data_IF_636704448725
#
_entry.id   IF_636704448725
#
_cell.length_a   1.000
_cell.length_b   1.000
_cell.length_c   1.000
_cell.angle_alpha   90.00
_cell.angle_beta   90.00
_cell.angle_gamma   90.00
#
_symmetry.space_group_name_H-M   'P 1'
#
loop_
_entity.id
_entity.type
_entity.pdbx_description
1 polymer ?
#
# COMPACT_ATOMS: atom_id res chain seq x y z
N UNK A 1 48.78 6.10 -12.45
CA UNK A 1 48.64 4.85 -12.78
C UNK A 1 47.44 4.63 -13.35
N UNK A 2 45.76 5.22 -13.11
CA UNK A 2 44.54 4.53 -13.30
C UNK A 2 44.92 4.98 -15.21
N UNK A 3 45.54 6.25 -15.85
CA UNK A 3 45.70 6.59 -16.83
C UNK A 3 46.35 6.08 -18.03
N UNK A 4 47.34 5.17 -17.04
CA UNK A 4 48.48 4.04 -17.91
C UNK A 4 48.04 2.73 -17.99
N UNK A 5 46.87 2.23 -17.22
CA UNK A 5 46.49 1.22 -17.45
C UNK A 5 46.09 0.97 -18.97
N UNK A 6 45.96 -0.14 -19.71
CA UNK A 6 45.09 -0.32 -20.67
C UNK A 6 43.54 -0.82 -20.52
N UNK A 7 42.57 -0.47 -21.46
CA UNK A 7 41.18 -0.53 -20.63
C UNK A 7 40.74 -1.96 -20.23
N UNK A 8 41.44 -2.95 -20.39
CA UNK A 8 40.90 -3.97 -20.23
C UNK A 8 41.84 -4.76 -18.71
N UNK A 9 43.14 -4.09 -18.49
CA UNK A 9 43.25 -4.29 -17.12
C UNK A 9 42.56 -3.25 -16.34
N UNK A 10 42.08 -1.93 -16.55
CA UNK A 10 40.83 -1.04 -15.71
C UNK A 10 39.71 -1.91 -15.08
N UNK A 11 39.03 -2.55 -16.39
CA UNK A 11 37.57 -3.52 -16.56
C UNK A 11 38.34 -5.13 -15.29
N UNK A 12 39.65 -5.68 -15.48
CA UNK A 12 40.04 -6.38 -14.94
C UNK A 12 39.75 -6.39 -13.34
N UNK A 13 40.70 -4.96 -12.88
CA UNK A 13 40.70 -4.08 -11.68
C UNK A 13 39.17 -4.00 -10.68
N UNK A 14 38.00 -3.72 -11.63
CA UNK A 14 36.87 -3.38 -10.88
C UNK A 14 35.88 -4.18 -11.24
N UNK A 15 36.44 -5.67 -11.58
CA UNK A 15 35.68 -6.51 -11.54
C UNK A 15 35.62 -7.41 -9.84
N UNK A 16 34.42 -7.72 -9.72
CA UNK A 16 34.46 -8.07 -8.18
C UNK A 16 33.56 -9.57 -8.56
N UNK A 17 33.67 -10.20 -7.94
CA UNK A 17 32.76 -11.55 -8.16
C UNK A 17 31.64 -11.44 -7.24
N UNK A 18 30.51 -12.58 -7.16
CA UNK A 18 29.73 -12.40 -6.35
C UNK A 18 30.35 -13.33 -4.87
N UNK A 19 30.78 -14.02 -5.01
CA UNK A 19 31.42 -14.96 -3.84
C UNK A 19 32.15 -14.16 -2.72
N UNK A 20 33.17 -13.07 -3.54
CA UNK A 20 34.00 -12.38 -2.70
C UNK A 20 33.06 -11.14 -2.05
N UNK A 21 32.48 -10.67 -3.17
CA UNK A 21 31.51 -9.87 -2.49
C UNK A 21 30.64 -9.95 -1.26
N UNK A 22 29.92 -11.56 -1.48
CA UNK A 22 29.24 -11.88 -0.29
C UNK A 22 30.10 -12.39 0.99
N UNK A 23 31.22 -12.70 1.02
CA UNK A 23 32.38 -13.01 1.94
C UNK A 23 32.25 -11.88 2.25
N UNK A 24 32.83 -10.86 2.08
CA UNK A 24 32.97 -9.06 2.07
C UNK A 24 31.84 -8.84 3.13
N UNK A 25 31.01 -8.53 2.97
CA UNK A 25 29.25 -8.35 3.51
C UNK A 25 29.39 -9.50 4.59
N UNK A 26 29.80 -10.56 4.65
CA UNK A 26 29.42 -11.43 5.68
C UNK A 26 30.45 -10.95 7.08
N UNK A 27 31.92 -10.66 6.48
CA UNK A 27 32.82 -9.59 7.40
C UNK A 27 32.28 -8.79 8.11
N UNK A 28 31.12 -7.81 7.41
CA UNK A 28 30.76 -6.46 8.09
C UNK A 28 29.85 -7.07 8.65
N UNK A 29 29.01 -8.11 9.34
CA UNK A 29 28.41 -8.14 10.52
C UNK A 29 26.89 -7.92 10.11
N UNK A 30 26.29 -8.21 8.70
CA UNK A 30 25.02 -8.01 8.42
C UNK A 30 24.04 -8.79 9.17
N UNK A 31 22.91 -8.15 9.71
CA UNK A 31 21.70 -9.38 10.05
C UNK A 31 21.33 -10.16 8.91
N UNK A 32 21.03 -11.43 9.21
CA UNK A 32 19.81 -12.22 8.37
C UNK A 32 19.01 -11.68 7.41
N UNK A 33 18.44 -10.33 7.14
CA UNK A 33 18.04 -9.82 6.66
C UNK A 33 18.60 -8.76 5.81
N UNK A 34 19.28 -8.11 6.42
CA UNK A 34 19.93 -7.30 5.74
C UNK A 34 20.93 -8.09 4.03
N UNK A 35 21.45 -9.14 4.66
CA UNK A 35 21.96 -10.67 3.72
C UNK A 35 21.12 -11.03 2.73
N UNK A 36 19.65 -10.93 2.86
CA UNK A 36 18.99 -11.46 2.38
C UNK A 36 18.86 -9.94 1.01
N UNK A 37 18.66 -9.10 1.37
CA UNK A 37 18.32 -7.92 0.55
C UNK A 37 19.50 -7.36 -0.43
N UNK A 38 20.37 -7.77 -0.33
CA UNK A 38 22.05 -7.77 -0.34
C UNK A 38 21.70 -8.78 -1.41
N UNK A 39 21.13 -9.76 -1.77
CA UNK A 39 21.24 -10.59 -2.63
C UNK A 39 20.46 -10.74 -3.59
N UNK A 40 19.34 -10.11 -3.24
CA UNK A 40 17.56 -10.04 -4.01
C UNK A 40 18.47 -8.37 -4.98
N UNK A 41 18.85 -7.25 -4.28
CA UNK A 41 19.55 -6.20 -5.30
C UNK A 41 21.02 -6.24 -6.02
N UNK A 42 21.07 -7.60 -5.80
CA UNK A 42 21.84 -8.21 -6.70
C UNK A 42 21.85 -9.12 -7.93
N UNK A 43 20.28 -9.46 -7.88
CA UNK A 43 19.86 -10.23 -8.96
C UNK A 43 18.93 -8.41 -9.29
N UNK A 44 18.41 -7.73 -9.17
CA UNK A 44 18.21 -6.92 -9.79
C UNK A 44 19.16 -6.03 -10.36
N UNK A 45 20.61 -5.89 -10.21
CA UNK A 45 21.37 -5.33 -11.22
C UNK A 45 21.67 -6.39 -12.22
N UNK A 46 21.31 -6.91 -12.21
CA UNK A 46 22.31 -8.69 -13.30
C UNK A 46 20.67 -8.25 -13.98
N UNK A 47 19.34 -7.99 -13.66
CA UNK A 47 18.40 -7.79 -14.09
C UNK A 47 18.50 -6.59 -15.46
N UNK A 48 18.62 -5.41 -14.22
CA UNK A 48 18.82 -4.11 -15.01
C UNK A 48 20.22 -3.86 -16.09
N UNK A 49 21.47 -4.90 -16.16
CA UNK A 49 22.18 -5.21 -17.02
C UNK A 49 22.00 -5.52 -18.46
N UNK A 50 20.55 -6.40 -18.13
CA UNK A 50 19.94 -7.14 -19.40
C UNK A 50 19.06 -5.92 -20.37
N UNK A 51 18.28 -5.24 -19.21
CA UNK A 51 17.95 -3.90 -20.59
C UNK A 51 18.60 -2.99 -21.04
N UNK A 52 19.56 -2.47 -20.48
CA UNK A 52 20.87 -1.57 -21.43
C UNK A 52 21.43 -2.39 -22.46
N UNK A 53 21.77 -3.65 -22.37
CA UNK A 53 22.22 -4.78 -23.40
C UNK A 53 20.88 -4.62 -24.49
N UNK A 54 19.77 -4.47 -24.46
CA UNK A 54 19.04 -5.02 -25.08
C UNK A 54 18.54 -3.13 -25.70
N UNK A 55 18.17 -2.61 -25.02
CA UNK A 55 18.33 -1.08 -26.00
C UNK A 55 19.47 -1.03 -26.67
N UNK A 56 20.90 -1.13 -26.32
CA UNK A 56 22.12 -1.13 -27.16
C UNK A 56 22.32 -2.28 -28.78
N UNK A 57 20.97 -2.76 -28.85
CA UNK A 57 20.65 -3.59 -30.16
C UNK A 57 20.39 -3.39 -30.89
N UNK A 58 19.03 -2.98 -30.63
CA UNK A 58 18.35 -2.30 -31.20
C UNK A 58 18.27 -0.74 -32.33
N UNK A 59 19.75 -0.13 -32.04
CA UNK A 59 19.97 1.05 -32.69
C UNK A 59 20.91 0.46 -33.97
N UNK A 60 20.94 -1.02 -34.24
CA UNK A 60 21.74 -1.00 -35.34
C UNK A 60 20.42 -1.51 -36.86
N UNK A 61 19.77 -0.92 -37.15
CA UNK A 61 18.84 -0.93 -38.33
C UNK A 61 18.27 0.90 -38.67
N UNK A 62 19.37 1.65 -38.78
CA UNK A 62 19.45 3.05 -39.77
C UNK A 62 20.53 3.25 -39.91
N UNK A 63 21.50 3.26 -40.65
CA UNK A 63 22.63 3.75 -41.33
C UNK A 63 21.32 4.98 -42.37
N UNK A 64 21.84 6.02 -42.02
CA UNK A 64 22.19 7.59 -42.94
C UNK A 64 22.09 8.27 -42.46
N UNK A 65 22.77 9.36 -42.36
CA UNK A 65 23.33 11.02 -42.27
C UNK A 65 22.86 11.54 -40.78
N UNK A 66 23.76 11.39 -39.73
CA UNK A 66 23.52 12.52 -38.72
C UNK A 66 24.22 11.84 -37.64
N UNK A 67 25.12 13.28 -36.72
CA UNK A 67 26.26 13.11 -36.36
C UNK A 67 25.86 12.09 -35.18
N UNK A 68 26.73 11.26 -34.45
CA UNK A 68 26.70 10.45 -33.43
C UNK A 68 26.43 10.73 -32.20
N UNK A 69 25.07 10.66 -31.50
CA UNK A 69 23.91 11.14 -30.43
C UNK A 69 25.29 10.21 -29.32
N UNK A 70 26.09 9.82 -29.47
CA UNK A 70 27.04 9.62 -28.58
C UNK A 70 27.90 10.65 -27.31
N UNK A 71 27.74 11.52 -27.82
CA UNK A 71 27.92 12.91 -27.46
C UNK A 71 27.07 13.49 -26.28
N UNK A 72 25.86 12.95 -26.10
CA UNK A 72 24.45 13.35 -25.34
C UNK A 72 24.69 12.96 -24.23
N UNK A 73 25.00 11.85 -23.88
CA UNK A 73 24.93 10.93 -22.44
C UNK A 73 26.55 11.51 -21.46
N UNK A 74 26.85 12.18 -21.95
CA UNK A 74 28.51 12.42 -20.89
C UNK A 74 27.72 13.51 -19.79
N UNK A 75 26.53 13.75 -19.85
CA UNK A 75 26.31 15.63 -19.20
C UNK A 75 24.36 14.79 -18.90
N UNK A 76 24.07 13.53 -18.34
CA UNK A 76 23.17 13.53 -17.45
C UNK A 76 23.44 13.13 -16.42
N UNK A 77 23.41 13.50 -15.54
CA UNK A 77 23.54 13.54 -13.83
C UNK A 77 23.57 11.91 -13.60
N UNK A 78 25.26 11.99 -13.50
CA UNK A 78 25.55 10.66 -12.81
C UNK A 78 25.12 10.36 -11.67
N UNK A 79 24.97 11.53 -10.84
CA UNK A 79 24.56 11.26 -9.55
C UNK A 79 23.32 10.25 -9.44
N UNK A 80 22.57 10.13 -10.20
CA UNK A 80 20.82 9.84 -10.40
C UNK A 80 21.00 8.34 -10.55
N UNK A 81 21.82 7.40 -10.94
CA UNK A 81 22.19 6.64 -11.72
C UNK A 81 21.78 5.54 -10.47
N UNK A 82 20.41 4.74 -11.01
CA UNK A 82 19.93 3.92 -9.72
C UNK A 82 20.96 2.98 -8.62
N UNK A 83 21.58 2.48 -9.53
CA UNK A 83 22.81 1.44 -8.56
C UNK A 83 24.24 2.16 -8.44
N UNK A 84 24.15 3.31 -8.38
CA UNK A 84 25.45 4.13 -8.24
C UNK A 84 26.51 3.54 -9.56
N UNK A 85 26.26 3.54 -10.61
CA UNK A 85 27.19 2.83 -12.10
C UNK A 85 27.25 1.56 -11.61
N UNK A 86 26.86 0.40 -10.99
CA UNK A 86 27.41 -0.21 -11.07
C UNK A 86 26.47 -1.45 -11.98
N UNK A 87 26.63 -2.70 -12.52
CA UNK A 87 26.51 -3.64 -13.33
C UNK A 87 26.61 -4.95 -12.91
N UNK A 88 25.89 -5.79 -12.81
CA UNK A 88 26.49 -7.35 -12.91
C UNK A 88 26.13 -8.18 -14.17
N UNK A 89 26.78 -9.20 -14.06
CA UNK A 89 26.77 -10.21 -15.30
C UNK A 89 25.90 -11.24 -14.78
N UNK A 90 25.72 -12.08 -15.99
CA UNK A 90 25.14 -13.28 -15.40
C UNK A 90 25.95 -14.56 -14.75
N UNK A 91 27.10 -14.00 -15.19
CA UNK A 91 28.16 -14.98 -14.32
C UNK A 91 28.46 -14.67 -13.16
N UNK A 92 27.77 -13.85 -12.21
CA UNK A 92 28.27 -13.35 -11.16
C UNK A 92 29.15 -12.31 -10.80
N UNK A 93 29.40 -11.78 -11.86
CA UNK A 93 30.98 -10.55 -11.92
C UNK A 93 29.71 -9.65 -11.70
N UNK A 94 30.45 -8.49 -10.81
CA UNK A 94 29.72 -7.29 -10.21
C UNK A 94 31.20 -6.08 -10.99
N UNK A 95 30.40 -5.38 -11.83
CA UNK A 95 31.63 -4.27 -12.16
C UNK A 95 30.95 -2.91 -12.37
N UNK A 96 31.36 -1.74 -12.94
CA UNK A 96 30.98 -1.00 -13.46
C UNK A 96 30.56 -0.39 -14.81
N UNK A 97 29.78 0.85 -15.42
CA UNK A 97 29.83 0.99 -16.73
C UNK A 97 30.91 1.34 -17.60
N UNK A 98 30.67 1.09 -18.38
CA UNK A 98 31.60 0.82 -19.38
C UNK A 98 32.42 2.56 -19.63
N UNK A 99 31.13 3.67 -19.35
CA UNK A 99 31.45 5.03 -19.20
C UNK A 99 32.39 5.47 -17.99
N UNK A 100 32.67 4.58 -17.10
CA UNK A 100 33.43 5.10 -15.72
C UNK A 100 34.61 4.51 -16.22
N UNK A 101 34.75 3.06 -16.86
CA UNK A 101 35.67 2.22 -16.85
C UNK A 101 36.97 2.89 -18.02
N UNK A 102 36.28 3.24 -19.25
CA UNK A 102 36.95 4.11 -20.51
C UNK A 102 37.10 5.52 -20.56
N UNK A 103 36.69 6.03 -18.88
CA UNK A 103 36.67 7.32 -18.99
C UNK A 103 38.53 7.95 -18.57
N UNK A 104 38.41 9.58 -19.24
CA UNK A 104 39.67 9.68 -19.73
C UNK A 104 40.21 10.33 -18.99
N UNK A 105 39.15 10.98 -17.75
CA UNK A 105 39.38 11.85 -16.53
C UNK A 105 39.08 11.10 -15.38
N UNK A 106 40.08 11.18 -14.58
CA UNK A 106 39.65 10.81 -13.37
C UNK A 106 38.51 11.14 -12.44
N UNK A 107 37.99 12.60 -12.93
CA UNK A 107 36.85 13.13 -11.78
C UNK A 107 35.91 12.26 -12.17
N UNK A 108 35.61 11.42 -12.99
CA UNK A 108 34.64 10.91 -13.21
C UNK A 108 34.44 9.77 -12.31
N UNK A 109 35.33 8.79 -12.21
CA UNK A 109 35.70 7.81 -11.31
C UNK A 109 35.46 8.71 -9.67
N UNK A 110 36.46 9.45 -9.47
CA UNK A 110 36.47 10.23 -8.23
C UNK A 110 35.12 10.50 -7.95
N UNK A 111 34.05 10.58 -8.95
CA UNK A 111 32.61 11.08 -8.93
C UNK A 111 32.01 9.76 -7.62
N UNK A 112 32.08 9.05 -8.33
CA UNK A 112 31.66 7.62 -8.06
C UNK A 112 31.55 6.99 -6.63
N UNK A 113 33.04 6.90 -6.52
CA UNK A 113 34.04 7.46 -4.65
C UNK A 113 33.48 8.15 -3.79
N UNK A 114 33.25 9.48 -4.46
CA UNK A 114 32.65 10.71 -3.41
C UNK A 114 31.19 10.42 -3.18
N UNK A 115 30.55 10.34 -4.31
CA UNK A 115 28.88 9.46 -3.71
C UNK A 115 28.56 8.49 -2.96
N UNK A 116 30.03 7.42 -3.49
CA UNK A 116 29.62 6.12 -2.51
C UNK A 116 30.03 6.67 -0.80
N UNK A 117 30.63 7.48 -0.71
CA UNK A 117 31.16 7.53 0.87
C UNK A 117 30.22 8.62 1.23
N UNK A 118 29.30 9.68 0.38
CA UNK A 118 28.53 10.64 1.07
C UNK A 118 26.96 9.15 1.25
N UNK A 119 26.84 8.40 0.74
CA UNK A 119 25.50 7.54 0.60
C UNK A 119 25.76 6.98 1.84
N UNK A 120 27.31 6.20 2.28
CA UNK A 120 27.14 5.94 3.44
C UNK A 120 27.52 6.73 4.68
N UNK A 121 27.32 7.72 4.73
CA UNK A 121 27.51 9.03 5.55
C UNK A 121 26.48 9.42 6.10
N UNK A 122 25.45 9.48 5.03
CA UNK A 122 23.84 9.04 4.82
C UNK A 122 23.23 8.43 6.06
N UNK A 123 23.47 7.06 5.27
CA UNK A 123 23.00 5.97 6.03
C UNK A 123 23.45 6.11 7.25
N UNK A 124 24.82 6.30 7.39
CA UNK A 124 25.32 6.35 9.01
C UNK A 124 24.54 7.10 9.88
N UNK A 125 24.21 8.19 9.38
CA UNK A 125 23.53 9.39 10.16
C UNK A 125 22.15 9.00 10.19
N UNK A 126 21.63 8.23 9.07
CA UNK A 126 19.99 7.73 9.13
C UNK A 126 19.69 6.78 10.27
N UNK A 127 20.51 5.77 10.10
CA UNK A 127 20.55 4.84 10.75
C UNK A 127 21.54 3.93 11.68
N UNK A 128 22.22 4.97 12.56
CA UNK A 128 23.50 4.88 13.45
C UNK A 128 23.47 3.57 14.25
N UNK A 129 22.50 2.75 14.30
CA UNK A 129 22.42 1.45 14.52
C UNK A 129 21.99 0.41 13.26
N UNK A 130 21.94 0.33 12.72
CA UNK A 130 22.32 -0.24 11.28
C UNK A 130 23.57 -1.18 11.44
N UNK A 131 23.24 -2.51 11.32
CA UNK A 131 24.28 -3.13 10.74
C UNK A 131 25.32 -3.16 9.36
N UNK A 132 26.32 -3.33 9.50
CA UNK A 132 27.21 -3.55 8.15
C UNK A 132 28.44 -1.62 8.25
N UNK A 133 27.89 -1.28 9.19
CA UNK A 133 28.64 0.22 9.58
C UNK A 133 30.25 -0.47 10.05
N UNK A 134 31.26 0.55 9.47
CA UNK A 134 32.94 0.48 9.80
C UNK A 134 33.32 0.04 10.77
N UNK A 135 32.61 -0.58 12.00
CA UNK A 135 33.33 -0.60 13.38
C UNK A 135 32.49 -0.89 14.46
N UNK A 136 31.28 -0.43 13.92
CA UNK A 136 30.21 -0.92 15.62
C UNK A 136 29.60 -2.28 14.47
N UNK A 137 29.85 -3.30 14.46
CA UNK A 137 29.24 -4.36 14.11
C UNK A 137 28.34 -4.58 14.86
N UNK A 138 27.08 -5.56 14.31
CA UNK A 138 25.84 -5.76 15.14
C UNK A 138 25.78 -6.59 16.12
N UNK A 139 26.17 -6.24 17.13
CA UNK A 139 26.79 -6.87 18.06
C UNK A 139 25.55 -7.32 19.12
N UNK A 140 24.73 -7.88 19.31
CA UNK A 140 23.32 -8.75 20.10
C UNK A 140 24.61 -8.43 21.18
N UNK A 141 23.71 -7.27 21.91
CA UNK A 141 24.51 -6.85 22.94
C UNK A 141 24.23 -8.11 24.58
N UNK A 142 25.07 -8.86 24.23
CA UNK A 142 25.34 -9.65 25.97
C UNK A 142 25.86 -8.85 26.51
N UNK A 143 25.90 -7.49 27.13
CA UNK A 143 26.49 -6.91 28.18
C UNK A 143 25.27 -7.71 28.81
N UNK A 144 25.91 -8.39 29.70
CA UNK A 144 25.29 -8.09 31.12
C UNK A 144 25.47 -7.16 32.30
N UNK A 145 24.40 -6.22 31.95
CA UNK A 145 23.88 -5.30 33.10
C UNK A 145 22.31 -4.98 33.13
N UNK A 146 22.33 -5.74 34.37
CA UNK A 146 20.85 -5.66 34.86
C UNK A 146 19.39 -4.64 34.02
N UNK A 147 18.65 -5.40 33.07
CA UNK A 147 17.26 -4.62 33.01
C UNK A 147 16.70 -5.71 31.88
N UNK A 148 15.56 -6.25 32.91
CA UNK A 148 14.71 -7.09 32.07
C UNK A 148 13.98 -6.61 31.16
N UNK A 149 14.25 -7.79 29.85
CA UNK A 149 13.64 -7.40 28.68
C UNK A 149 14.00 -8.18 27.32
N UNK A 150 13.16 -9.18 27.51
CA UNK A 150 13.13 -10.17 26.26
C UNK A 150 13.59 -9.22 25.30
N UNK A 151 14.30 -10.09 24.10
CA UNK A 151 14.37 -9.99 23.13
C UNK A 151 15.98 -9.88 22.42
N UNK A 152 15.70 -11.49 21.70
CA UNK A 152 16.86 -11.42 20.49
C UNK A 152 16.47 -10.42 19.80
N UNK A 153 17.00 -9.36 19.34
CA UNK A 153 16.42 -8.72 18.13
C UNK A 153 16.97 -9.65 16.92
N UNK A 154 16.04 -10.00 16.01
CA UNK A 154 16.69 -10.73 14.62
C UNK A 154 16.63 -9.50 13.55
N UNK A 155 16.63 -8.25 14.09
CA UNK A 155 16.93 -7.43 13.30
C UNK A 155 17.29 -5.89 13.59
N UNK A 156 18.12 -5.45 12.55
CA UNK A 156 18.93 -4.04 12.79
C UNK A 156 18.13 -2.76 12.50
N UNK A 157 18.55 -1.40 13.29
CA UNK A 157 17.96 -0.55 13.07
C UNK A 157 17.41 -0.22 11.69
N UNK A 158 18.45 -0.66 10.64
CA UNK A 158 17.47 -0.16 9.16
C UNK A 158 16.11 -0.68 8.84
N UNK A 159 15.81 -2.07 9.21
CA UNK A 159 14.20 -2.44 9.13
C UNK A 159 13.47 -2.19 10.26
N UNK A 160 13.98 -1.70 11.42
CA UNK A 160 13.04 -1.28 12.29
C UNK A 160 12.86 0.41 12.88
N UNK A 161 13.52 1.38 11.72
CA UNK A 161 13.70 2.88 11.59
C UNK A 161 11.73 3.36 10.99
N UNK A 162 11.54 4.11 10.86
CA UNK A 162 10.14 4.34 10.81
C UNK A 162 10.93 5.87 9.58
N UNK A 163 10.38 5.99 8.26
CA UNK A 163 11.08 6.22 7.57
C UNK A 163 9.75 7.57 7.63
N UNK A 164 9.81 9.06 7.21
CA UNK A 164 9.02 10.17 6.86
C UNK A 164 8.23 9.57 5.75
N UNK A 165 6.78 10.06 6.28
CA UNK A 165 5.84 9.87 4.75
C UNK A 165 6.71 10.95 3.83
N UNK A 166 7.43 11.42 3.78
CA UNK A 166 8.26 12.87 2.43
C UNK A 166 9.34 11.72 1.82
N UNK A 167 10.17 10.53 3.00
CA UNK A 167 11.01 10.08 2.04
C UNK A 167 10.60 8.45 1.17
N UNK A 168 9.38 8.38 1.78
CA UNK A 168 8.45 7.11 1.47
C UNK A 168 8.05 7.61 -0.06
N UNK A 169 6.92 8.27 -0.26
CA UNK A 169 6.65 9.68 -1.41
C UNK A 169 7.68 9.77 -2.06
N UNK A 170 9.21 10.04 -2.18
CA UNK A 170 10.58 10.10 -2.73
C UNK A 170 10.63 8.98 -3.66
N UNK A 171 10.63 8.16 -2.71
CA UNK A 171 11.18 6.42 -3.01
C UNK A 171 10.04 5.87 -4.11
N UNK A 172 8.94 6.14 -3.36
CA UNK A 172 7.75 5.68 -4.60
C UNK A 172 7.56 6.37 -5.99
N UNK A 173 8.33 8.02 -5.81
CA UNK A 173 8.42 8.87 -7.21
C UNK A 173 9.41 8.27 -7.80
N UNK A 174 10.90 7.66 -7.22
CA UNK A 174 11.43 7.02 -8.02
C UNK A 174 11.26 5.31 -9.19
N UNK A 175 10.25 4.88 -8.34
CA UNK A 175 10.06 3.47 -8.94
C UNK A 175 9.19 3.23 -10.39
N UNK A 176 9.72 2.25 -11.22
CA UNK A 176 8.51 2.36 -12.58
C UNK A 176 6.96 2.03 -12.24
N UNK A 177 6.42 2.35 -13.11
CA UNK A 177 4.83 2.13 -12.66
C UNK A 177 4.59 0.50 -11.92
N UNK A 178 5.12 -0.38 -13.20
CA UNK A 178 5.09 -1.94 -12.82
C UNK A 178 5.39 -2.08 -11.30
N UNK A 179 6.02 -1.71 -11.02
CA UNK A 179 6.96 -2.20 -9.36
C UNK A 179 6.06 -1.63 -8.52
N UNK A 180 5.44 -0.13 -8.99
CA UNK A 180 4.53 0.71 -7.88
C UNK A 180 2.99 -0.10 -7.82
N UNK A 181 2.69 -1.19 -9.31
CA UNK A 181 1.47 -1.65 -9.25
C UNK A 181 1.79 -3.19 -8.25
N UNK A 182 2.86 -3.56 -8.51
CA UNK A 182 3.50 -4.83 -7.74
C UNK A 182 3.18 -4.12 -5.88
N UNK A 183 3.42 -3.58 -6.08
CA UNK A 183 3.72 -3.29 -3.96
C UNK A 183 2.52 -2.86 -3.81
N UNK A 184 1.34 -2.59 -4.26
CA UNK A 184 -0.17 -2.37 -4.28
C UNK A 184 -0.85 -3.81 -3.93
N UNK A 185 0.05 -4.33 -4.26
CA UNK A 185 -0.47 -6.32 -4.65
C UNK A 185 0.22 -6.77 -3.92
N UNK A 186 -0.13 -7.89 -2.84
CA UNK A 186 0.32 -8.90 -2.07
C UNK A 186 -0.40 -10.05 -2.26
N UNK A 187 0.05 -11.71 -2.14
CA UNK A 187 -0.54 -12.43 -2.04
C UNK A 187 -1.90 -12.72 -0.97
N UNK A 188 -3.10 -13.14 -1.23
CA UNK A 188 -4.28 -13.22 0.36
C UNK A 188 -3.51 -13.94 1.24
N UNK A 189 -2.47 -15.06 0.99
CA UNK A 189 -1.99 -15.96 2.34
C UNK A 189 -1.02 -14.99 3.07
N UNK A 190 0.15 -14.40 2.55
CA UNK A 190 0.45 -12.86 3.18
C UNK A 190 -0.20 -12.31 3.74
N UNK A 191 -1.03 -11.81 3.49
CA UNK A 191 -2.17 -10.63 3.45
C UNK A 191 -2.58 -11.20 4.88
N UNK A 192 -2.84 -12.32 5.09
CA UNK A 192 -3.52 -13.10 5.69
C UNK A 192 -2.68 -13.48 7.16
N UNK A 193 -1.64 -13.83 6.81
CA UNK A 193 -0.53 -14.57 7.87
C UNK A 193 0.00 -12.87 8.32
N UNK A 194 -0.10 -11.58 8.04
CA UNK A 194 0.21 -10.20 8.60
C UNK A 194 -0.85 -10.00 9.62
N UNK A 195 -2.00 -10.30 8.72
CA UNK A 195 -3.00 -9.47 9.76
C UNK A 195 -3.30 -10.53 10.86
N UNK A 196 -2.73 -11.78 10.94
CA UNK A 196 -3.51 -12.67 11.91
C UNK A 196 -1.64 -12.18 13.05
N UNK A 197 -1.40 -12.25 12.55
CA UNK A 197 0.00 -11.04 13.32
C UNK A 197 -0.04 -10.24 14.16
N UNK A 198 -0.88 -8.85 13.44
CA UNK A 198 -0.62 -8.08 13.94
C UNK A 198 -2.36 -8.20 15.30
N UNK A 199 -3.22 -8.67 14.88
CA UNK A 199 -4.33 -9.32 16.00
C UNK A 199 -3.67 -9.99 17.02
N UNK A 200 -2.24 -10.78 17.04
CA UNK A 200 -1.92 -11.18 18.06
C UNK A 200 -1.12 -10.00 19.06
N UNK A 201 -0.25 -9.19 18.50
CA UNK A 201 0.19 -8.36 18.90
C UNK A 201 -0.56 -7.39 19.42
N UNK A 202 -1.76 -6.78 18.94
CA UNK A 202 -2.76 -5.99 19.59
C UNK A 202 -3.76 -6.53 20.64
N UNK A 203 -3.74 -7.53 20.76
CA UNK A 203 -4.11 -8.22 21.83
C UNK A 203 -5.85 -8.28 21.71
N UNK A 204 -6.32 -8.22 20.49
CA UNK A 204 -7.77 -8.20 19.76
C UNK A 204 -8.66 -9.40 20.26
N UNK A 205 -9.91 -8.90 20.84
CA UNK A 205 -10.52 -9.96 21.53
C UNK A 205 -11.48 -10.61 20.41
N UNK A 206 -11.50 -11.92 20.59
CA UNK A 206 -12.38 -13.23 19.61
C UNK A 206 -13.39 -12.99 18.51
N UNK A 207 -14.08 -12.08 19.22
CA UNK A 207 -15.27 -11.69 18.35
C UNK A 207 -14.64 -10.54 17.32
N UNK A 208 -14.11 -9.83 17.93
CA UNK A 208 -13.82 -8.38 16.78
C UNK A 208 -12.56 -8.90 15.98
N UNK A 209 -11.92 -10.28 16.05
CA UNK A 209 -11.10 -11.47 15.25
C UNK A 209 -12.24 -11.88 14.08
N UNK A 210 -13.25 -12.00 14.33
CA UNK A 210 -14.41 -12.66 13.87
C UNK A 210 -14.98 -11.95 12.99
N UNK A 211 -15.41 -11.07 13.07
CA UNK A 211 -16.21 -9.30 12.35
C UNK A 211 -15.14 -9.23 11.10
N UNK A 212 -13.85 -9.16 11.42
CA UNK A 212 -12.71 -8.46 10.58
C UNK A 212 -12.47 -9.33 9.59
N UNK A 213 -12.12 -11.06 10.05
CA UNK A 213 -12.43 -11.94 8.96
C UNK A 213 -13.72 -12.53 8.58
N UNK A 214 -15.32 -12.00 8.66
CA UNK A 214 -16.31 -12.26 8.05
C UNK A 214 -16.42 -11.11 7.09
N UNK A 215 -15.97 -9.95 7.04
CA UNK A 215 -15.80 -8.63 6.71
C UNK A 215 -14.71 -9.07 5.05
N UNK A 216 -13.63 -9.50 5.43
CA UNK A 216 -12.75 -9.75 4.67
C UNK A 216 -13.22 -11.08 3.30
N UNK A 217 -13.92 -11.85 4.19
CA UNK A 217 -14.29 -12.95 3.31
C UNK A 217 -15.76 -12.34 2.35
N UNK A 218 -16.56 -11.47 2.96
CA UNK A 218 -17.15 -10.89 1.90
C UNK A 218 -16.77 -10.45 0.91
N UNK A 219 -15.81 -9.68 1.28
CA UNK A 219 -14.65 -8.79 -0.21
C UNK A 219 -14.49 -9.56 -0.92
N UNK A 220 -13.98 -11.13 -0.70
CA UNK A 220 -13.44 -11.90 -1.60
C UNK A 220 -15.15 -12.58 -2.26
N UNK A 221 -15.81 -12.76 -1.99
CA UNK A 221 -17.09 -13.62 -2.60
C UNK A 221 -17.64 -12.61 -3.38
N UNK A 222 -17.85 -11.22 -3.31
CA UNK A 222 -18.12 -9.94 -3.81
C UNK A 222 -17.57 -10.06 -5.32
N UNK A 223 -16.02 -10.57 -5.66
CA UNK A 223 -15.53 -10.58 -6.85
C UNK A 223 -15.59 -11.69 -7.17
N UNK A 224 -15.85 -13.12 -6.74
CA UNK A 224 -16.33 -14.08 -7.31
C UNK A 224 -17.78 -14.01 -7.77
N UNK A 225 -18.66 -13.63 -7.41
CA UNK A 225 -20.36 -13.66 -7.97
C UNK A 225 -20.20 -12.57 -9.12
N UNK A 226 -19.24 -11.68 -9.16
CA UNK A 226 -19.04 -10.20 -11.04
C UNK A 226 -19.75 -9.57 -10.04
N UNK A 227 -20.65 -9.29 -8.85
CA UNK A 227 -21.00 -8.31 -8.63
C UNK A 227 -20.27 -6.52 -8.15
N UNK A 228 -20.23 -5.89 -9.32
CA UNK A 228 -20.02 -4.69 -9.17
C UNK A 228 -20.42 -4.46 -8.04
N UNK A 229 -19.44 -4.00 -6.54
CA UNK A 229 -19.93 -2.77 -5.80
C UNK A 229 -19.57 -1.55 -5.95
N UNK A 230 -21.13 -1.17 -6.18
CA UNK A 230 -21.69 0.49 -6.92
C UNK A 230 -21.28 1.08 -5.07
N UNK A 231 -20.10 1.49 -4.95
CA UNK A 231 -19.64 2.53 -3.71
C UNK A 231 -19.29 4.11 -4.95
N UNK A 232 -20.08 4.85 -4.02
CA UNK A 232 -18.93 6.67 -3.95
C UNK A 232 -18.05 6.85 -2.74
N UNK A 233 -18.37 8.05 -2.86
CA UNK A 233 -17.41 8.37 -1.76
C UNK A 233 -18.27 8.78 -0.65
N UNK A 234 -19.71 7.95 -0.56
CA UNK A 234 -20.44 8.90 0.17
C UNK A 234 -21.70 7.51 0.51
N UNK A 235 -21.38 6.09 -0.33
CA UNK A 235 -22.34 5.23 -0.42
C UNK A 235 -21.91 3.78 -0.70
N UNK A 236 -21.80 2.80 -0.16
CA UNK A 236 -21.49 1.55 -0.12
C UNK A 236 -22.41 0.24 0.07
N UNK A 237 -22.59 -0.03 -1.49
CA UNK A 237 -23.66 -1.40 -1.37
C UNK A 237 -23.11 -2.36 -2.18
N UNK A 238 -23.12 -3.62 -1.41
CA UNK A 238 -23.16 -4.44 -1.45
C UNK A 238 -24.80 -5.88 -2.20
N UNK A 239 -24.86 -5.74 -3.09
CA UNK A 239 -26.03 -6.33 -3.27
C UNK A 239 -27.39 -5.30 -3.19
N UNK A 240 -27.55 -4.17 -4.55
CA UNK A 240 -29.22 -3.71 -4.50
C UNK A 240 -29.86 -3.82 -5.20
N UNK A 241 -30.96 -3.79 -5.29
CA UNK A 241 -32.16 -4.32 -5.66
C UNK A 241 -32.51 -3.32 -7.05
N UNK A 242 -32.10 -2.34 -6.65
CA UNK A 242 -31.96 -0.76 -7.21
C UNK A 242 -30.94 0.63 -7.77
N UNK A 243 -30.74 0.84 -8.05
CA UNK A 243 -29.72 1.96 -7.82
C UNK A 243 -29.78 3.36 -7.07
N UNK A 244 -28.96 3.52 -6.39
CA UNK A 244 -28.66 4.24 -4.95
C UNK A 244 -28.16 5.10 -5.17
N UNK A 245 -27.66 6.50 -4.79
CA UNK A 245 -26.62 7.11 -4.33
C UNK A 245 -26.83 8.36 -3.71
N UNK A 246 -26.50 8.36 -2.26
CA UNK A 246 -26.25 9.12 -1.19
C UNK A 246 -24.88 9.95 -1.09
N UNK A 247 -25.72 11.36 -0.95
CA UNK A 247 -24.86 12.43 -0.79
C UNK A 247 -24.92 13.26 0.93
N UNK A 248 -24.04 14.36 1.19
CA UNK A 248 -24.01 14.66 2.18
C UNK A 248 -25.84 15.34 2.64
N UNK A 249 -26.04 15.78 1.82
CA UNK A 249 -27.50 17.03 1.69
C UNK A 249 -28.62 16.48 1.07
N UNK A 250 -28.00 15.43 -0.02
CA UNK A 250 -29.16 14.64 -1.08
C UNK A 250 -29.47 13.13 -0.99
N UNK A 251 -30.22 12.80 -1.51
CA UNK A 251 -30.25 11.24 -2.51
C UNK A 251 -31.04 10.87 -3.36
N UNK A 252 -30.32 10.33 -4.37
CA UNK A 252 -30.65 9.81 -5.75
C UNK A 252 -30.65 8.27 -5.94
N UNK A 253 -32.21 8.15 -6.29
CA UNK A 253 -32.69 6.58 -6.27
C UNK A 253 -33.55 6.33 -7.68
N UNK A 254 -33.02 5.38 -8.13
CA UNK A 254 -32.87 4.83 -9.79
C UNK A 254 -33.64 3.73 -9.83
N UNK A 255 -34.57 3.22 -10.19
CA UNK A 255 -34.86 1.66 -10.73
C UNK A 255 -35.55 1.48 -11.72
N UNK A 256 -34.89 2.46 -12.68
CA UNK A 256 -35.56 1.88 -14.04
C UNK A 256 -35.07 0.98 -14.64
N UNK A 257 -33.77 0.08 -14.32
CA UNK A 257 -33.39 -1.31 -14.70
C UNK A 257 -34.08 -2.28 -14.19
N UNK A 258 -34.92 -1.92 -12.91
CA UNK A 258 -35.18 -3.20 -11.68
C UNK A 258 -36.88 -3.69 -11.61
N UNK A 259 -37.23 -2.35 -11.96
CA UNK A 259 -38.55 -1.91 -12.34
C UNK A 259 -38.71 -2.28 -13.95
N UNK A 260 -38.26 -3.32 -14.64
CA UNK A 260 -38.17 -3.07 -15.89
C UNK A 260 -40.18 -3.20 -16.61
N UNK A 261 -41.07 -2.28 -17.21
CA UNK A 261 -42.09 -2.10 -17.75
C UNK A 261 -42.47 -3.48 -18.16
N UNK A 262 -42.13 -4.45 -17.71
CA UNK A 262 -42.70 -5.88 -18.45
C UNK A 262 -44.31 -6.19 -18.15
N UNK A 263 -45.12 -5.49 -17.78
CA UNK A 263 -46.39 -5.75 -17.94
C UNK A 263 -47.36 -4.55 -17.78
N UNK A 264 -46.73 -3.32 -17.57
CA UNK A 264 -47.95 -1.59 -17.25
C UNK A 264 -48.75 -2.34 -15.98
N UNK A 265 -48.50 -2.90 -15.32
CA UNK A 265 -49.55 -3.51 -13.99
C UNK A 265 -48.97 -2.26 -12.62
N UNK A 266 -48.32 -1.45 -12.29
CA UNK A 266 -47.83 -0.59 -11.51
C UNK A 266 -48.46 0.67 -11.88
N UNK A 267 -49.13 1.21 -10.45
CA UNK A 267 -50.00 2.81 -10.88
C UNK A 267 -48.81 3.83 -10.32
N UNK A 268 -48.31 3.58 -9.15
CA UNK A 268 -47.40 4.74 -8.73
C UNK A 268 -46.32 3.97 -7.45
N UNK A 269 -44.97 4.70 -7.44
CA UNK A 269 -44.44 4.02 -6.54
C UNK A 269 -43.93 4.91 -5.71
N UNK A 270 -44.14 4.71 -4.36
CA UNK A 270 -43.72 5.31 -2.90
C UNK A 270 -42.31 5.05 -2.63
N UNK A 271 -41.53 5.68 -2.36
CA UNK A 271 -40.06 5.79 -1.53
C UNK A 271 -40.10 6.70 0.14
N UNK A 272 -38.87 5.58 0.79
CA UNK A 272 -38.58 6.17 2.13
C UNK A 272 -37.39 5.83 2.94
N UNK A 273 -37.12 6.45 3.80
CA UNK A 273 -35.99 6.84 4.58
C UNK A 273 -35.41 6.04 6.06
N UNK A 274 -35.78 5.47 6.45
CA UNK A 274 -35.45 4.81 7.98
C UNK A 274 -33.80 4.67 8.49
N UNK A 275 -34.52 4.64 9.84
CA UNK A 275 -33.09 3.94 10.13
C UNK A 275 -32.49 1.98 10.95
N UNK A 276 -33.72 1.70 10.21
CA UNK A 276 -34.18 0.39 10.14
C UNK A 276 -34.65 -0.20 9.09
N UNK A 277 -34.64 -1.13 8.86
CA UNK A 277 -35.54 -2.12 7.80
C UNK A 277 -37.38 -1.92 7.52
N UNK A 278 -37.58 -0.93 6.90
CA UNK A 278 -39.16 -0.92 6.78
C UNK A 278 -39.73 0.25 7.70
N UNK A 279 -38.98 1.07 8.37
CA UNK A 279 -39.18 2.46 9.32
C UNK A 279 -39.00 3.00 8.06
N UNK A 280 -39.46 4.01 8.23
CA UNK A 280 -39.88 5.67 7.86
C UNK A 280 -39.56 7.05 8.71
N UNK A 281 -38.69 6.60 9.69
CA UNK A 281 -37.95 7.67 10.64
C UNK A 281 -37.66 8.94 10.37
N UNK A 282 -36.60 8.71 9.53
CA UNK A 282 -35.76 9.93 8.41
C UNK A 282 -36.59 10.68 7.55
N UNK A 283 -37.62 9.73 6.56
CA UNK A 283 -37.96 10.38 5.61
C UNK A 283 -39.34 9.40 5.06
N UNK A 284 -40.46 9.79 5.10
CA UNK A 284 -41.33 9.36 5.33
C UNK A 284 -42.01 8.78 4.05
N UNK A 285 -43.05 7.97 3.45
CA UNK A 285 -43.08 7.77 2.14
C UNK A 285 -44.05 8.40 1.49
N UNK A 286 -43.19 8.83 0.72
CA UNK A 286 -43.69 9.87 -0.57
C UNK A 286 -43.81 9.40 -1.96
N UNK A 287 -45.29 9.59 -1.98
CA UNK A 287 -45.54 9.18 -3.70
C UNK A 287 -45.04 9.83 -4.90
N UNK A 288 -44.26 9.66 -5.54
CA UNK A 288 -43.51 9.93 -6.52
C UNK A 288 -44.29 9.84 -8.20
N UNK A 289 -45.36 9.12 -8.35
CA UNK A 289 -46.24 8.68 -9.05
C UNK A 289 -45.78 7.74 -10.16
N UNK A 290 -45.41 7.62 -11.17
CA UNK A 290 -44.34 6.76 -12.12
C UNK A 290 -43.17 7.06 -12.76
N UNK A 291 -42.59 8.11 -11.55
CA UNK A 291 -41.40 8.39 -11.64
C UNK A 291 -40.27 6.94 -11.39
N UNK A 292 -39.66 7.10 -12.44
CA UNK A 292 -38.53 5.75 -12.22
C UNK A 292 -37.23 6.08 -11.46
N UNK A 293 -37.25 7.64 -11.31
CA UNK A 293 -35.95 8.05 -9.90
C UNK A 293 -36.35 9.31 -10.05
N UNK A 294 -35.59 9.26 -8.37
CA UNK A 294 -35.74 10.76 -7.82
C UNK A 294 -34.40 11.31 -7.27
N UNK A 295 -35.02 12.48 -7.07
CA UNK A 295 -33.67 13.37 -6.90
C UNK A 295 -34.03 13.89 -5.65
N UNK A 296 -33.97 13.98 -3.94
CA UNK A 296 -33.78 14.75 -3.52
C UNK A 296 -32.81 15.31 -2.27
N UNK A 297 -32.77 16.89 -2.05
CA UNK A 297 -31.95 17.70 -1.85
C UNK A 297 -32.70 17.76 -0.27
N UNK A 298 -31.67 18.51 1.14
CA UNK A 298 -32.27 18.53 2.04
C UNK A 298 -32.02 17.55 3.20
N UNK A 299 -31.80 16.31 2.89
CA UNK A 299 -32.06 15.02 3.77
C UNK A 299 -30.44 14.92 4.54
N UNK A 300 -31.00 15.63 5.60
CA UNK A 300 -29.85 15.49 6.98
C UNK A 300 -29.30 13.56 7.23
N UNK A 301 -28.66 13.19 6.75
CA UNK A 301 -28.27 11.98 7.19
C UNK A 301 -27.12 11.91 8.29
N UNK A 302 -27.17 11.83 9.18
CA UNK A 302 -26.14 11.55 10.61
C UNK A 302 -24.84 10.68 10.03
N UNK A 303 -23.94 11.14 10.58
CA UNK A 303 -22.40 10.56 9.80
C UNK A 303 -22.45 9.41 10.32
N UNK A 304 -22.00 7.83 9.71
CA UNK A 304 -21.43 6.82 10.42
C UNK A 304 -23.02 5.82 10.71
N UNK A 305 -24.02 6.78 10.38
CA UNK A 305 -25.37 5.76 10.53
C UNK A 305 -25.63 4.94 9.44
N UNK A 306 -26.17 3.99 9.98
CA UNK A 306 -26.93 3.23 8.56
C UNK A 306 -28.71 3.98 8.33
N UNK A 307 -29.27 3.72 6.96
CA UNK A 307 -30.21 3.83 6.70
C UNK A 307 -30.77 2.95 5.55
N UNK A 308 -31.81 2.72 6.01
CA UNK A 308 -32.84 1.94 5.00
C UNK A 308 -33.46 2.66 4.21
N UNK A 309 -33.33 2.95 2.66
CA UNK A 309 -33.97 3.54 1.67
C UNK A 309 -34.87 1.71 1.07
N UNK A 310 -36.41 2.17 1.45
CA UNK A 310 -37.32 1.46 1.20
C UNK A 310 -38.17 1.76 -0.56
N UNK A 311 -38.29 0.97 -1.50
CA UNK A 311 -39.01 1.66 -2.52
C UNK A 311 -40.31 0.25 -2.63
N UNK A 312 -41.38 1.17 -2.57
CA UNK A 312 -42.87 0.28 -2.75
C UNK A 312 -43.31 1.01 -4.33
N UNK A 313 -43.29 -0.34 -5.36
CA UNK A 313 -44.02 -0.76 -6.51
C UNK A 313 -45.47 -1.00 -6.42
N UNK A 314 -46.53 0.02 -6.38
CA UNK A 314 -48.01 -0.37 -5.96
C UNK A 314 -48.91 -0.91 -7.24
N UNK A 315 -49.41 -1.84 -7.17
CA UNK A 315 -50.15 -2.51 -8.75
C UNK A 315 -51.75 -2.11 -8.75
N UNK A 316 -52.27 -1.91 -9.57
CA UNK A 316 -53.62 -1.75 -10.13
C UNK A 316 -54.27 -2.63 -8.98
N UNK A 317 -54.12 -3.66 -8.05
CA UNK A 317 -55.03 -4.50 -7.64
C UNK A 317 -54.30 -4.32 -5.95
N UNK A 318 -53.67 -2.91 -5.48
CA UNK A 318 -53.69 -2.42 -4.36
C UNK A 318 -52.83 -3.49 -3.94
N UNK A 319 -51.93 -4.53 -4.19
CA UNK A 319 -50.55 -4.66 -3.76
C UNK A 319 -49.83 -4.37 -3.82
N UNK A 320 -48.52 -4.52 -3.43
CA UNK A 320 -47.42 -3.57 -3.95
C UNK A 320 -46.34 -4.92 -3.31
N UNK A 321 -44.74 -4.56 -4.37
CA UNK A 321 -43.86 -4.91 -4.15
C UNK A 321 -42.34 -4.05 -3.61
N UNK A 322 -42.37 -4.50 -2.69
CA UNK A 322 -41.37 -3.71 -1.70
C UNK A 322 -39.88 -4.00 -1.76
N UNK A 323 -38.63 -3.12 -2.18
CA UNK A 323 -37.12 -3.68 -2.48
C UNK A 323 -36.50 -2.59 -1.27
N UNK A 324 -35.85 -3.03 -0.48
CA UNK A 324 -34.64 -2.03 0.14
C UNK A 324 -33.39 -2.16 -0.05
N UNK A 325 -32.66 -0.70 -0.11
CA UNK A 325 -31.43 -0.66 0.23
C UNK A 325 -30.99 -0.18 1.29
N UNK A 326 -30.08 -0.75 1.55
CA UNK A 326 -28.73 -0.42 2.84
C UNK A 326 -28.05 0.78 2.52
N UNK A 327 -28.16 2.07 2.76
CA UNK A 327 -27.06 2.86 2.28
C UNK A 327 -26.12 3.30 3.75
N UNK A 328 -24.99 3.69 3.75
CA UNK A 328 -24.29 4.26 4.95
C UNK A 328 -23.63 5.74 4.29
N UNK A 329 -23.33 6.55 5.21
CA UNK A 329 -22.94 8.04 5.16
C UNK A 329 -21.62 7.95 5.65
N UNK A 330 -20.78 7.60 4.45
CA UNK A 330 -19.34 7.93 4.72
C UNK A 330 -18.59 9.33 4.21
N UNK A 331 -19.32 10.01 4.50
CA UNK A 331 -18.44 11.32 4.46
C UNK A 331 -17.26 12.07 3.28
N UNK A 332 -17.53 11.39 2.31
CA UNK A 332 -16.65 11.49 1.62
C UNK A 332 -15.58 10.58 1.75
N UNK A 333 -15.52 9.64 2.25
CA UNK A 333 -13.80 8.32 2.94
C UNK A 333 -14.72 7.29 1.50
N UNK A 334 -13.79 7.12 0.61
CA UNK A 334 -13.69 6.14 -0.06
C UNK A 334 -13.92 4.43 1.19
N UNK A 335 -15.37 4.08 0.85
CA UNK A 335 -15.61 3.08 0.93
C UNK A 335 -14.40 1.48 0.94
N UNK A 336 -14.11 0.70 1.76
CA UNK A 336 -13.23 -0.46 1.87
C UNK A 336 -13.27 -1.21 0.92
N UNK A 337 -14.59 -1.23 -0.47
CA UNK A 337 -14.87 -1.99 -1.62
C UNK A 337 -14.09 -1.35 -2.84
N UNK A 338 -13.62 0.21 -2.68
CA UNK A 338 -13.17 0.86 -3.46
C UNK A 338 -11.64 0.66 -3.10
N UNK A 339 -10.97 0.62 -1.95
CA UNK A 339 -9.69 0.62 -1.49
C UNK A 339 -8.82 -0.78 -1.64
N UNK A 340 -9.78 -1.74 -1.27
CA UNK A 340 -9.46 -3.62 -0.96
C UNK A 340 -9.88 -3.99 -1.65
N UNK A 341 -9.44 -4.45 -2.87
CA UNK A 341 -9.45 -5.62 -4.04
C UNK A 341 -9.62 -6.92 -3.27
N UNK A 342 -9.61 -7.91 -3.37
CA UNK A 342 -9.59 -9.46 -2.92
C UNK A 342 -10.36 -10.55 -4.21
N UNK A 343 -9.25 -10.90 -4.78
CA UNK A 343 -9.19 -12.35 -5.22
C UNK A 343 -8.31 -12.69 -6.30
N UNK A 344 -8.64 -13.36 -7.68
CA UNK A 344 -7.90 -14.23 -7.88
C UNK A 344 -6.25 -14.22 -7.20
N UNK A 345 -6.59 -14.74 -5.90
CA UNK A 345 -5.49 -15.07 -5.05
C UNK A 345 -4.23 -13.81 -4.52
N UNK A 346 -5.05 -12.77 -4.90
CA UNK A 346 -4.31 -11.59 -4.54
C UNK A 346 -5.19 -10.66 -3.49
N UNK A 347 -4.58 -9.64 -2.65
CA UNK A 347 -5.13 -8.75 -2.12
C UNK A 347 -4.41 -7.16 -2.80
N UNK A 348 -5.12 -6.30 -3.59
CA UNK A 348 -4.53 -5.31 -3.83
C UNK A 348 -5.00 -4.42 -2.68
N UNK A 349 -4.37 -3.07 -2.77
CA UNK A 349 -4.79 -1.82 -2.29
C UNK A 349 -5.04 -0.33 -3.17
N UNK A 350 -5.95 0.31 -3.32
CA UNK A 350 -6.42 1.55 -4.22
C UNK A 350 -4.95 2.42 -3.58
N UNK A 351 -4.32 3.44 -3.93
CA UNK A 351 -3.55 4.50 -3.74
C UNK A 351 -4.98 5.90 -2.87
N UNK A 352 -6.16 5.65 -3.28
CA UNK A 352 -7.32 6.94 -2.35
C UNK A 352 -6.86 7.84 -3.88
N UNK A 353 -6.85 9.05 -2.75
CA UNK A 353 -6.67 10.31 -3.70
C UNK A 353 -5.34 10.36 -4.59
N UNK A 354 -4.36 10.13 -3.24
CA UNK A 354 -3.15 10.43 -3.14
C UNK A 354 -2.46 9.16 -2.30
N UNK A 355 -0.69 8.98 -2.72
CA UNK A 355 -0.02 8.26 -2.31
C UNK A 355 0.41 8.88 -1.20
N UNK A 356 1.07 10.35 -1.24
CA UNK A 356 1.01 10.81 0.17
C UNK A 356 -0.10 10.53 1.53
N UNK A 357 -1.25 10.73 0.78
CA UNK A 357 -2.71 11.06 1.92
C UNK A 357 -2.76 8.99 2.14
N UNK A 358 -2.13 8.19 1.08
CA UNK A 358 -2.00 6.64 1.27
C UNK A 358 -0.90 7.00 2.75
N UNK A 359 0.47 7.26 2.77
CA UNK A 359 1.09 7.11 3.65
C UNK A 359 0.69 7.58 5.13
N UNK A 360 0.24 8.60 4.84
CA UNK A 360 -0.31 9.46 6.41
C UNK A 360 -1.07 8.86 7.22
N UNK A 361 -2.50 8.12 6.54
CA UNK A 361 -3.22 7.54 6.71
C UNK A 361 -2.85 6.33 7.63
N UNK A 362 -1.83 5.22 6.97
CA UNK A 362 -1.02 4.10 7.51
C UNK A 362 -0.69 5.29 8.99
N UNK A 363 0.64 6.06 8.34
CA UNK A 363 1.14 6.37 10.07
C UNK A 363 0.24 6.69 11.00
N UNK A 364 -0.62 7.50 10.63
CA UNK A 364 -2.07 7.72 11.56
C UNK A 364 -2.41 6.08 12.40
N UNK A 365 -2.98 5.34 11.54
CA UNK A 365 -2.92 3.68 11.87
C UNK A 365 -2.09 3.29 12.64
N UNK A 366 -0.97 3.07 13.16
CA UNK A 366 0.02 2.78 13.50
C UNK A 366 0.34 3.34 14.78
N UNK A 367 0.54 4.78 14.81
CA UNK A 367 0.32 5.54 16.21
C UNK A 367 -1.02 5.44 16.84
N UNK A 368 -2.27 5.52 16.43
CA UNK A 368 -3.21 5.43 17.22
C UNK A 368 -3.32 3.52 17.82
N UNK A 369 -2.62 2.73 17.17
CA UNK A 369 -2.11 1.66 17.34
C UNK A 369 -1.44 1.35 18.86
N UNK A 370 -0.30 2.56 18.90
CA UNK A 370 0.50 2.75 20.07
C UNK A 370 0.35 3.37 21.53
N UNK A 371 -0.50 4.77 21.17
CA UNK A 371 -1.20 5.29 22.39
C UNK A 371 -1.93 4.39 22.97
N UNK A 372 -2.81 3.47 22.57
CA UNK A 372 -3.53 2.57 23.22
C UNK A 372 -2.81 1.55 24.06
N UNK A 373 -1.72 1.19 23.77
CA UNK A 373 -0.45 0.46 24.60
C UNK A 373 0.59 0.90 26.00
N UNK A 374 0.62 2.52 25.60
CA UNK A 374 1.29 3.24 26.55
C UNK A 374 0.24 3.39 28.13
N UNK A 375 -0.53 3.24 27.90
CA UNK A 375 -1.56 3.57 29.25
C UNK A 375 -1.85 2.60 29.91
N UNK A 376 -0.88 1.64 30.02
CA UNK A 376 -0.92 0.33 30.58
C UNK A 376 0.41 0.51 32.14
N UNK A 377 0.95 1.57 32.08
CA UNK A 377 1.78 1.49 33.54
C UNK A 377 2.22 2.57 34.46
N UNK A 378 -0.04 3.28 34.15
CA UNK A 378 -0.37 4.23 35.80
C UNK A 378 -0.74 3.42 36.41
N UNK A 379 0.18 2.90 37.68
CA UNK A 379 -0.88 2.74 38.98
C UNK A 379 -1.68 3.82 39.63
N UNK A 380 -2.72 3.43 38.94
CA UNK A 380 -3.99 4.53 39.44
C UNK A 380 -5.06 3.59 39.80
N UNK A 381 -5.62 3.74 40.84
CA UNK A 381 -6.55 3.27 41.86
C UNK A 381 -7.60 4.48 41.72
N UNK A 382 -8.98 3.92 41.51
CA UNK A 382 -9.77 4.96 40.92
C UNK A 382 -9.74 5.99 39.90
N UNK A 383 -10.75 6.06 39.19
CA UNK A 383 -11.26 7.38 38.67
C UNK A 383 -11.78 7.58 36.93
N UNK A 384 -12.39 6.81 36.60
CA UNK A 384 -13.22 7.30 35.31
C UNK A 384 -12.28 7.91 34.10
N UNK A 385 -11.82 6.84 33.56
CA UNK A 385 -10.96 6.78 32.24
C UNK A 385 -10.73 6.47 31.24
N UNK A 386 -11.96 5.43 30.69
CA UNK A 386 -12.01 5.01 29.58
C UNK A 386 -11.85 4.97 28.24
N UNK A 387 -10.57 5.79 27.82
CA UNK A 387 -10.49 5.88 26.25
C UNK A 387 -11.09 4.44 25.65
N UNK A 388 -12.18 4.04 25.13
CA UNK A 388 -12.31 2.80 24.60
C UNK A 388 -11.46 2.54 23.44
N UNK A 389 -10.51 1.56 23.36
CA UNK A 389 -10.43 0.89 22.55
C UNK A 389 -11.24 0.41 21.25
N UNK A 390 -11.22 1.05 20.26
CA UNK A 390 -12.22 1.11 19.13
C UNK A 390 -12.57 -0.40 18.63
N UNK A 391 -13.06 -1.28 19.62
CA UNK A 391 -13.62 -2.66 19.35
C UNK A 391 -14.43 -2.91 17.79
N UNK A 392 -13.90 -3.03 16.70
CA UNK A 392 -14.70 -3.91 15.18
C UNK A 392 -16.00 -4.46 15.93
N UNK A 393 -17.02 -4.22 16.78
CA UNK A 393 -18.14 -4.76 17.50
C UNK A 393 -19.08 -5.01 15.88
N UNK A 394 -19.22 -3.73 15.04
CA UNK A 394 -19.54 -3.60 13.86
C UNK A 394 -19.00 -4.25 12.74
N UNK A 395 -19.83 -4.44 11.64
CA UNK A 395 -19.33 -4.27 10.35
C UNK A 395 -18.31 -3.45 9.92
N UNK A 396 -19.20 -2.44 10.32
CA UNK A 396 -18.39 -0.77 9.59
C UNK A 396 -17.04 -0.74 10.20
N UNK A 397 -17.22 -0.62 12.09
CA UNK A 397 -15.83 -0.84 12.53
C UNK A 397 -14.73 -1.96 12.38
N UNK A 398 -15.07 -3.11 11.71
CA UNK A 398 -14.62 -4.12 11.29
C UNK A 398 -13.98 -3.95 9.70
N UNK A 399 -14.69 -3.15 8.94
CA UNK A 399 -14.36 -2.53 7.61
C UNK A 399 -13.32 -1.60 7.62
N UNK A 400 -13.09 -0.43 8.41
CA UNK A 400 -12.47 0.33 8.57
C UNK A 400 -11.08 -0.30 9.38
N UNK A 401 -11.44 -1.17 10.41
CA UNK A 401 -10.17 -2.01 11.33
C UNK A 401 -9.20 -2.78 9.75
N UNK A 402 -9.67 -3.43 9.18
CA UNK A 402 -9.75 -3.89 8.27
C UNK A 402 -8.70 -2.79 6.79
N UNK A 403 -9.09 -1.49 6.98
CA UNK A 403 -8.69 -1.17 6.17
C UNK A 403 -7.20 -0.16 6.66
N UNK A 404 -7.08 0.26 7.72
CA UNK A 404 -6.00 0.46 8.57
C UNK A 404 -5.39 -0.34 8.58
N UNK A 405 -5.43 -1.85 9.29
CA UNK A 405 -4.67 -3.15 8.65
C UNK A 405 -3.90 -3.42 7.62
N UNK A 406 -5.02 -2.93 6.82
CA UNK A 406 -4.28 -3.21 5.37
C UNK A 406 -3.22 -1.62 4.80
N UNK A 407 -3.44 -0.60 5.24
CA UNK A 407 -2.77 0.61 4.95
C UNK A 407 -0.95 0.25 5.67
N UNK A 408 -1.37 0.25 6.71
CA UNK A 408 0.19 -0.10 7.13
C UNK A 408 0.89 -1.70 6.68
N UNK A 409 -0.21 -2.72 6.37
CA UNK A 409 0.40 -3.95 6.05
C UNK A 409 1.43 -3.56 4.62
N UNK A 410 0.66 -2.94 3.53
CA UNK A 410 1.06 -2.69 2.28
C UNK A 410 2.18 -1.35 2.61
N UNK A 411 2.23 -0.51 3.88
CA UNK A 411 3.32 0.33 3.82
C UNK A 411 4.53 -0.23 4.43
N UNK A 412 4.23 -1.61 5.38
CA UNK A 412 5.35 -2.38 5.80
C UNK A 412 6.10 -3.34 4.44
N UNK A 413 5.17 -3.64 3.56
CA UNK A 413 5.60 -4.07 2.13
C UNK A 413 6.65 -3.58 1.79
N UNK A 414 6.30 -2.05 1.46
CA UNK A 414 7.36 -0.77 1.08
C UNK A 414 8.85 -0.80 1.78
N UNK A 415 8.42 -0.72 3.32
CA UNK A 415 9.69 -0.60 3.68
C UNK A 415 10.33 -1.99 3.66
N UNK A 416 9.88 -3.20 3.17
CA UNK A 416 10.72 -4.34 2.86
C UNK A 416 11.48 -4.41 1.86
N UNK A 417 11.42 -3.66 1.27
CA UNK A 417 12.11 -2.80 -0.39
C UNK A 417 12.77 -1.87 -0.40
N UNK A 418 12.66 -1.09 -0.04
CA UNK A 418 13.42 0.24 0.40
C UNK A 418 14.62 -0.42 1.37
#
# INVERSE_FOLDING_TARGET
FWNDLPPQARQELLKLDKQTLIEQARKNLYCSRCNGLLLESFMQIVMYGKTLQRDGSDSNRLNTTGEPRIRQREQEDLSVHPWGGLVATKDGILTLLDCFVNAKSLQVLQNVFDNARAREREREMLYPDACGGSGRGWISQRIASYSRGYGTRETCALHTARLSCDTLVDFWSALSEETRLSLLQMKEEDFMERLMHRFESKRFCRDCRRNVIREFKELKELKRMRREPHCTSWFCVADADFQCEVFEDAVIIDWCQTLSEADGSYHHFEWAIGTDEGQSDVFGFEDVGMNVQVHRDGINLDQFEDYFITLRAWRLDGSYTELCVKAHALKGQSCVHHRLVVGNGFVTITKGESIRSFFEHAEEAEEEDEDDAMDRDGNDLDGDGLHPQKHAKSPELAREFLLDAAAVIFKEQKLNIY
#
